data_IF_914166662049
#
_entry.id   IF_914166662049
#
_cell.length_a   1.000
_cell.length_b   1.000
_cell.length_c   1.000
_cell.angle_alpha   90.00
_cell.angle_beta   90.00
_cell.angle_gamma   90.00
#
_symmetry.space_group_name_H-M   'P 1'
#
loop_
_entity.id
_entity.type
_entity.pdbx_description
1 polymer ?
#
# COMPACT_ATOMS: atom_id res chain seq x y z
N UNK A 1 -16.72 15.87 7.06
CA UNK A 1 -15.68 15.11 6.05
C UNK A 1 -15.43 13.94 6.25
N UNK A 2 -16.29 13.17 6.08
CA UNK A 2 -15.69 11.33 5.85
C UNK A 2 -14.01 11.22 5.62
N UNK A 3 -13.34 11.06 6.14
CA UNK A 3 -11.68 10.68 5.41
C UNK A 3 -11.50 9.13 5.57
N UNK A 4 -10.92 8.56 4.79
CA UNK A 4 -10.60 7.19 4.73
C UNK A 4 -9.53 7.27 5.82
N UNK A 5 -9.50 5.78 6.05
CA UNK A 5 -8.60 4.68 7.10
C UNK A 5 -7.51 4.77 6.54
N UNK A 6 -5.89 5.18 6.54
CA UNK A 6 -4.92 4.87 5.98
C UNK A 6 -4.15 3.24 6.60
N UNK A 7 -3.61 2.46 5.85
CA UNK A 7 -2.68 1.66 6.55
C UNK A 7 -1.32 2.56 6.73
N UNK A 8 -0.80 2.54 7.91
CA UNK A 8 0.84 2.73 7.76
C UNK A 8 1.86 1.70 8.74
N UNK A 9 2.66 1.68 8.24
CA UNK A 9 3.40 0.63 8.83
C UNK A 9 4.62 1.44 10.31
N UNK A 10 4.22 0.18 10.92
CA UNK A 10 5.24 1.22 12.24
C UNK A 10 6.87 1.66 12.46
N UNK A 11 7.36 0.92 11.52
CA UNK A 11 8.61 1.94 10.73
C UNK A 11 8.54 3.69 10.81
N UNK A 12 7.22 3.89 10.54
CA UNK A 12 7.10 5.66 10.49
C UNK A 12 6.51 6.07 11.66
N UNK A 13 6.20 5.41 12.95
CA UNK A 13 6.11 6.07 14.07
C UNK A 13 7.34 5.97 15.59
N UNK A 14 8.65 6.89 14.87
CA UNK A 14 9.48 6.64 15.31
C UNK A 14 9.65 8.12 16.13
N UNK A 15 9.09 8.98 15.46
CA UNK A 15 8.95 10.50 16.36
C UNK A 15 7.07 10.53 17.39
N UNK A 16 7.24 11.15 17.97
CA UNK A 16 6.18 11.32 19.23
C UNK A 16 4.96 11.99 18.65
N UNK A 17 5.30 12.83 17.45
CA UNK A 17 4.97 14.36 17.05
C UNK A 17 3.96 13.06 15.72
N UNK A 18 4.50 12.38 15.23
CA UNK A 18 4.05 11.25 13.93
C UNK A 18 3.23 10.37 14.89
N UNK A 19 3.25 10.30 15.49
CA UNK A 19 1.85 9.04 16.74
C UNK A 19 0.58 10.00 16.60
N UNK A 20 0.79 11.41 17.18
CA UNK A 20 -0.06 12.34 17.23
C UNK A 20 -0.91 12.33 15.78
N UNK A 21 -0.06 12.90 15.05
CA UNK A 21 -0.58 12.92 13.47
C UNK A 21 -1.02 11.57 12.76
N UNK A 22 -0.57 10.36 13.08
CA UNK A 22 -1.51 9.65 12.35
C UNK A 22 -2.59 8.92 13.45
N UNK A 23 -3.22 9.42 14.62
CA UNK A 23 -3.67 8.89 15.01
C UNK A 23 -5.16 9.94 14.79
N UNK A 24 -4.74 11.69 14.20
CA UNK A 24 -5.59 12.25 13.88
C UNK A 24 -6.17 11.95 12.58
N UNK A 25 -5.60 10.89 11.54
CA UNK A 25 -5.81 10.76 10.20
C UNK A 25 -6.77 9.55 9.99
N UNK A 26 -6.87 8.92 11.28
CA UNK A 26 -7.55 7.60 11.23
C UNK A 26 -6.77 6.61 10.96
N UNK A 27 -6.06 6.45 10.95
CA UNK A 27 -4.56 5.28 10.46
C UNK A 27 -4.61 4.10 11.32
N UNK A 28 -4.31 3.15 11.05
CA UNK A 28 -4.35 1.43 11.08
C UNK A 28 -2.66 1.13 11.14
N UNK A 29 -2.00 0.75 12.25
CA UNK A 29 -0.94 0.42 12.38
C UNK A 29 -0.46 -0.63 11.82
N UNK A 30 -0.23 -1.51 10.32
CA UNK A 30 1.12 -2.96 9.56
C UNK A 30 2.25 -2.98 10.86
N UNK A 31 2.20 -3.89 11.40
CA UNK A 31 3.53 -4.34 12.01
C UNK A 31 4.32 -4.87 11.20
N UNK A 32 6.11 -4.60 11.12
CA UNK A 32 6.65 -5.35 10.67
C UNK A 32 7.84 -5.59 11.34
N UNK A 33 8.90 -6.53 10.55
CA UNK A 33 9.89 -7.18 10.85
C UNK A 33 9.63 -8.35 12.57
N UNK A 34 8.08 -8.75 12.01
CA UNK A 34 7.54 -9.75 13.11
C UNK A 34 8.41 -10.95 12.29
N UNK A 35 8.24 -12.10 13.35
CA UNK A 35 8.38 -13.48 12.41
C UNK A 35 7.65 -14.48 11.74
N UNK A 36 7.53 -15.51 10.97
CA UNK A 36 6.64 -15.91 10.58
C UNK A 36 5.42 -15.94 11.13
N UNK A 37 5.27 -16.70 12.32
CA UNK A 37 3.93 -17.19 12.68
C UNK A 37 3.48 -15.86 13.32
N UNK A 38 3.85 -14.73 13.62
CA UNK A 38 3.04 -13.67 14.22
C UNK A 38 2.76 -12.43 12.75
N UNK A 39 3.83 -12.53 11.98
CA UNK A 39 3.12 -11.80 10.49
C UNK A 39 1.96 -12.38 10.23
N UNK A 40 1.71 -13.87 10.23
CA UNK A 40 0.65 -14.49 9.99
C UNK A 40 -0.66 -13.57 10.56
N UNK A 41 -0.54 -13.69 12.02
CA UNK A 41 -1.74 -13.27 12.86
C UNK A 41 -1.65 -11.71 12.53
N UNK A 42 -0.88 -10.97 11.96
CA UNK A 42 -0.90 -9.96 12.33
C UNK A 42 -1.67 -9.24 10.98
N UNK A 43 -1.17 -10.41 10.13
CA UNK A 43 -2.31 -9.95 9.12
C UNK A 43 -3.40 -10.57 8.60
N UNK A 44 -3.84 -11.91 9.52
CA UNK A 44 -5.18 -11.93 10.03
C UNK A 44 -5.79 -11.11 10.35
N UNK A 45 -5.37 -10.58 11.78
CA UNK A 45 -6.19 -9.52 12.45
C UNK A 45 -5.88 -8.22 11.09
N UNK A 46 -5.27 -7.65 10.57
CA UNK A 46 -5.65 -6.99 9.81
C UNK A 46 -6.72 -7.11 8.54
N UNK A 47 -6.60 -8.16 7.84
CA UNK A 47 -7.47 -8.52 6.95
C UNK A 47 -8.80 -8.48 7.79
N UNK A 48 -9.17 -9.05 9.18
CA UNK A 48 -10.40 -8.91 9.37
C UNK A 48 -10.85 -7.50 10.07
N UNK A 49 -9.76 -6.81 10.19
CA UNK A 49 -9.84 -5.17 10.72
C UNK A 49 -11.03 -4.43 9.46
N UNK A 50 -9.64 -4.68 8.15
CA UNK A 50 -10.48 -4.30 6.83
C UNK A 50 -12.06 -4.78 6.36
N UNK A 51 -12.49 -6.11 6.71
CA UNK A 51 -13.81 -6.47 6.48
C UNK A 51 -14.34 -5.38 7.30
N UNK A 52 -14.23 -5.56 8.37
CA UNK A 52 -14.91 -5.45 9.20
C UNK A 52 -15.00 -3.70 8.95
N UNK A 53 -14.12 -2.51 8.93
CA UNK A 53 -13.91 -1.34 8.42
C UNK A 53 -14.83 -0.88 7.35
N UNK A 54 -15.07 -2.43 6.38
CA UNK A 54 -15.62 -1.67 4.78
C UNK A 54 -17.29 -2.35 5.03
N UNK A 55 -17.40 -3.16 5.70
CA UNK A 55 -18.98 -3.82 5.73
C UNK A 55 -19.63 -3.30 7.43
N UNK A 56 -19.21 -3.14 8.17
CA UNK A 56 -19.85 -2.87 9.41
C UNK A 56 -19.37 -1.73 9.70
N UNK A 57 -18.54 -0.56 9.61
CA UNK A 57 -18.02 0.53 9.80
C UNK A 57 -18.50 1.72 8.95
N UNK A 58 -18.84 1.30 7.09
CA UNK A 58 -18.61 1.73 5.92
C UNK A 58 -17.79 3.00 5.72
N UNK A 59 -16.74 2.60 6.25
CA UNK A 59 -15.61 3.97 6.05
C UNK A 59 -14.44 2.80 4.73
N UNK A 60 -14.29 3.79 3.70
CA UNK A 60 -12.76 3.56 2.86
C UNK A 60 -11.78 3.28 4.01
N UNK A 61 -10.86 2.86 2.62
CA UNK A 61 -9.63 2.32 3.58
C UNK A 61 -8.70 2.54 2.07
N UNK A 62 -7.29 3.23 2.61
CA UNK A 62 -6.62 3.50 1.75
C UNK A 62 -4.87 2.38 2.13
N UNK A 63 -4.72 1.73 1.09
CA UNK A 63 -3.78 0.64 0.89
C UNK A 63 -2.56 0.55 -0.08
N UNK A 64 -1.23 0.77 0.62
CA UNK A 64 -0.99 0.27 -0.38
C UNK A 64 -0.13 -0.37 -1.07
N UNK A 65 0.03 -0.54 -2.75
CA UNK A 65 -0.58 -1.75 -3.25
C UNK A 65 1.14 -2.49 -3.22
N UNK A 66 2.11 -1.76 -2.43
CA UNK A 66 3.15 -2.78 -2.44
C UNK A 66 4.25 -2.48 -1.12
N UNK A 67 5.18 -3.07 -0.80
CA UNK A 67 5.70 -2.88 0.59
C UNK A 67 7.09 -1.40 -0.08
N UNK A 68 6.88 -0.47 0.79
CA UNK A 68 8.38 0.43 0.19
C UNK A 68 7.25 1.44 -0.29
N UNK A 69 8.32 2.21 -0.79
CA UNK A 69 8.57 3.32 -1.39
C UNK A 69 8.78 3.30 -3.04
N UNK A 70 8.22 3.26 -4.47
CA UNK A 70 9.07 3.50 -5.38
C UNK A 70 9.94 4.70 -5.85
N UNK A 71 10.79 3.89 -5.76
CA UNK A 71 12.22 5.62 -6.65
C UNK A 71 12.46 5.30 -7.54
N UNK A 72 11.77 4.08 -8.78
CA UNK A 72 11.61 4.34 -10.09
C UNK A 72 10.36 4.38 -11.13
N UNK A 73 9.58 5.44 -10.07
CA UNK A 73 7.93 4.96 -10.63
C UNK A 73 7.73 3.68 -11.52
N UNK A 74 8.47 2.48 -10.71
CA UNK A 74 7.90 1.01 -10.89
C UNK A 74 6.84 0.78 -9.90
N UNK A 75 5.76 0.89 -9.79
CA UNK A 75 4.91 1.05 -8.30
C UNK A 75 4.24 -0.25 -8.93
N UNK A 76 4.14 -1.54 -9.11
CA UNK A 76 3.53 -2.98 -9.36
C UNK A 76 3.22 -3.30 -8.04
N UNK A 77 1.51 -3.98 -8.11
CA UNK A 77 1.07 -4.77 -7.24
C UNK A 77 1.53 -5.74 -6.48
N UNK A 78 1.59 -6.11 -5.30
CA UNK A 78 2.13 -7.26 -4.88
C UNK A 78 0.90 -8.46 -4.39
N UNK A 79 1.51 -9.46 -5.10
CA UNK A 79 0.47 -10.68 -4.42
C UNK A 79 0.34 -11.35 -3.29
N UNK A 80 1.27 -10.36 -2.15
CA UNK A 80 1.07 -10.74 -0.95
C UNK A 80 0.32 -9.51 -0.33
N UNK A 81 0.00 -8.61 -0.72
CA UNK A 81 -1.00 -7.58 -0.11
C UNK A 81 -2.55 -8.32 -0.71
N UNK A 82 -2.54 -8.89 -1.89
CA UNK A 82 -4.41 -9.54 -2.05
C UNK A 82 -4.40 -10.67 -1.09
N UNK A 83 -3.04 -11.33 -1.15
CA UNK A 83 -3.11 -12.83 -0.36
C UNK A 83 -3.13 -12.32 1.06
N UNK A 84 -3.12 -11.29 1.66
CA UNK A 84 -3.40 -10.76 3.08
C UNK A 84 -4.79 -10.19 3.22
N UNK A 85 -5.48 -10.03 2.20
CA UNK A 85 -6.84 -8.98 1.84
C UNK A 85 -8.14 -10.08 1.74
N UNK A 86 -7.65 -11.23 1.37
CA UNK A 86 -8.63 -12.31 1.56
C UNK A 86 -8.24 -13.30 3.30
N UNK A 87 -7.78 -13.12 3.96
CA UNK A 87 -7.08 -14.11 4.82
C UNK A 87 -8.30 -13.80 5.81
N UNK A 88 -9.00 -12.76 5.91
CA UNK A 88 -10.69 -12.78 6.82
C UNK A 88 -11.50 -12.74 5.58
N UNK A 89 -12.60 -11.92 6.01
CA UNK A 89 -13.99 -12.30 5.06
C UNK A 89 -14.37 -13.49 5.09
N UNK A 90 -15.58 -13.64 4.44
CA UNK A 90 -16.19 -15.03 4.41
C UNK A 90 -16.26 -15.48 2.64
N UNK A 91 -16.75 -16.85 2.30
CA UNK A 91 -16.37 -17.28 0.96
C UNK A 91 -15.42 -17.74 0.43
N UNK A 92 -15.62 -17.70 -1.05
CA UNK A 92 -13.92 -17.90 -1.52
C UNK A 92 -13.50 -16.56 -1.82
N UNK A 93 -11.90 -16.70 -2.38
CA UNK A 93 -10.97 -15.22 -2.46
C UNK A 93 -11.68 -14.84 -3.36
N UNK A 94 -12.63 -14.60 -4.20
CA UNK A 94 -13.28 -13.87 -4.86
C UNK A 94 -14.40 -12.88 -4.32
N UNK A 95 -15.27 -13.87 -3.61
CA UNK A 95 -16.06 -13.17 -3.01
C UNK A 95 -15.87 -12.19 -1.66
N UNK A 96 -14.13 -12.59 -0.79
CA UNK A 96 -13.78 -11.69 0.46
C UNK A 96 -12.68 -10.56 -0.58
N UNK A 97 -12.52 -10.80 -2.14
CA UNK A 97 -12.27 -9.19 -2.70
C UNK A 97 -13.32 -8.45 -3.24
N UNK A 98 -14.31 -9.20 -3.89
CA UNK A 98 -15.49 -8.45 -3.50
C UNK A 98 -16.22 -7.66 -2.88
N UNK A 99 -16.05 -8.31 -1.73
CA UNK A 99 -16.26 -7.20 -0.29
C UNK A 99 -15.68 -5.92 0.00
N UNK A 100 -14.47 -6.05 -0.33
CA UNK A 100 -14.01 -4.97 -0.31
C UNK A 100 -14.03 -3.63 -1.53
N UNK A 101 -14.40 -4.10 -2.26
CA UNK A 101 -14.72 -3.00 -3.85
C UNK A 101 -13.57 -2.51 -3.69
N UNK A 102 -12.83 -2.93 -4.44
CA UNK A 102 -11.10 -2.64 -4.60
C UNK A 102 -11.58 -1.52 -5.52
N UNK A 103 -11.08 -0.31 -5.75
CA UNK A 103 -10.74 0.92 -6.54
C UNK A 103 -9.38 1.46 -7.15
N UNK A 104 -8.30 0.90 -7.98
CA UNK A 104 -7.17 1.14 -8.43
C UNK A 104 -7.38 2.64 -8.11
N UNK A 105 -6.05 3.25 -8.07
CA UNK A 105 -5.83 4.74 -7.42
C UNK A 105 -4.32 5.04 -8.03
N UNK A 106 -4.33 5.97 -9.13
CA UNK A 106 -2.89 6.29 -9.55
C UNK A 106 -3.14 7.75 -8.85
N UNK A 107 -1.31 7.96 -8.29
CA UNK A 107 -0.92 9.31 -8.30
C UNK A 107 -0.08 9.94 -9.54
N UNK A 108 -0.03 10.71 -9.79
CA UNK A 108 1.21 11.48 -10.49
C UNK A 108 1.23 12.85 -10.28
N UNK A 109 2.95 13.27 -9.83
CA UNK A 109 3.35 14.46 -10.17
C UNK A 109 3.79 14.95 -10.98
N UNK A 110 3.33 16.31 -11.78
CA UNK A 110 4.08 16.99 -12.28
C UNK A 110 5.98 16.99 -12.42
N UNK A 111 6.53 17.41 -11.05
CA UNK A 111 7.48 17.41 -10.58
C UNK A 111 7.86 16.70 -9.77
N UNK A 112 8.58 15.55 -9.24
CA UNK A 112 9.20 14.95 -8.24
C UNK A 112 10.02 15.79 -7.44
N UNK A 113 9.83 16.34 -6.32
CA UNK A 113 10.27 17.04 -5.44
C UNK A 113 11.93 16.57 -4.95
N UNK A 114 11.57 14.66 -5.09
CA UNK A 114 12.72 14.23 -4.60
C UNK A 114 13.35 13.44 -5.82
N UNK A 115 13.30 13.48 -7.26
CA UNK A 115 13.92 13.12 -8.06
C UNK A 115 15.80 13.17 -8.12
N UNK A 116 16.23 14.32 -7.77
CA UNK A 116 17.50 13.92 -7.50
C UNK A 116 18.29 13.48 -6.55
N UNK A 117 17.37 13.23 -5.46
CA UNK A 117 17.41 12.69 -3.83
C UNK A 117 17.44 11.31 -4.54
N UNK A 118 16.31 10.57 -5.07
CA UNK A 118 16.35 9.28 -5.53
C UNK A 118 17.36 8.91 -6.59
N UNK A 119 18.16 9.41 -7.35
CA UNK A 119 18.84 9.16 -8.75
C UNK A 119 20.27 9.29 -7.99
N UNK A 120 20.40 10.11 -7.00
CA UNK A 120 21.65 10.21 -5.89
C UNK A 120 21.88 9.23 -5.22
N UNK A 121 20.57 8.34 -4.47
CA UNK A 121 20.69 7.31 -3.69
C UNK A 121 20.59 5.92 -4.49
N UNK A 122 20.38 5.88 -5.91
CA UNK A 122 20.38 4.90 -6.88
C UNK A 122 21.96 4.76 -7.11
N UNK A 123 22.36 6.01 -7.58
CA UNK A 123 24.16 5.96 -7.93
C UNK A 123 24.62 5.48 -6.66
N UNK A 124 24.73 6.27 -5.47
CA UNK A 124 25.39 5.93 -4.35
C UNK A 124 25.49 4.18 -4.42
N UNK A 125 24.40 3.36 -4.13
CA UNK A 125 23.82 1.72 -4.52
C UNK A 125 24.69 1.20 -5.17
N UNK A 126 25.05 1.58 -6.64
CA UNK A 126 25.28 1.31 -7.41
C UNK A 126 26.64 1.55 -7.17
N UNK A 127 27.46 2.26 -7.08
CA UNK A 127 28.68 2.71 -6.32
C UNK A 127 29.32 1.65 -5.46
N UNK A 128 28.20 1.88 -4.44
CA UNK A 128 28.87 1.00 -2.83
C UNK A 128 27.75 -0.33 -2.33
N UNK A 129 28.08 -1.22 -2.70
CA UNK A 129 27.15 -2.49 -2.61
C UNK A 129 26.84 -2.32 -1.04
N UNK A 130 27.74 -2.04 -0.26
CA UNK A 130 27.47 -1.73 1.21
C UNK A 130 26.71 -0.04 1.92
N UNK A 131 26.08 0.62 1.22
CA UNK A 131 26.04 1.64 0.96
C UNK A 131 24.68 1.83 1.87
N UNK A 132 24.43 2.39 2.78
CA UNK A 132 22.93 2.45 3.61
C UNK A 132 22.59 3.77 3.95
N UNK A 133 21.25 3.82 3.46
CA UNK A 133 20.96 5.65 4.26
C UNK A 133 20.89 5.38 5.52
N UNK A 134 20.87 6.87 5.96
CA UNK A 134 20.57 7.01 7.19
C UNK A 134 19.23 7.60 7.56
N UNK A 135 19.00 7.25 8.80
CA UNK A 135 17.73 8.08 9.29
C UNK A 135 17.49 9.52 9.27
N UNK A 136 18.42 10.17 9.65
CA UNK A 136 18.53 11.64 8.98
C UNK A 136 18.56 11.92 7.62
N UNK A 137 18.78 11.40 6.72
CA UNK A 137 18.90 11.18 5.39
C UNK A 137 17.64 11.29 4.88
N UNK A 138 16.36 10.10 5.72
CA UNK A 138 15.12 9.50 5.36
C UNK A 138 14.05 10.38 5.75
N UNK A 139 14.54 10.97 6.87
CA UNK A 139 14.03 12.62 7.38
C UNK A 139 13.67 13.88 6.26
N UNK A 140 15.25 13.96 6.13
CA UNK A 140 15.15 15.10 5.23
C UNK A 140 14.46 14.94 3.98
N UNK A 141 14.64 13.77 3.19
CA UNK A 141 13.46 13.35 1.99
C UNK A 141 12.35 13.48 2.36
N UNK A 142 11.66 13.10 3.38
CA UNK A 142 10.58 13.07 3.92
C UNK A 142 9.79 14.79 3.29
N UNK A 143 10.91 15.60 4.60
CA UNK A 143 10.48 16.81 4.19
C UNK A 143 10.64 17.58 3.26
N UNK A 144 12.16 17.25 1.90
CA UNK A 144 11.50 17.89 1.08
C UNK A 144 10.49 17.43 0.10
N UNK A 145 9.69 15.77 0.40
CA UNK A 145 8.98 15.44 -0.61
C UNK A 145 7.47 16.33 0.14
N UNK A 146 7.30 16.93 1.22
CA UNK A 146 6.63 17.36 1.59
C UNK A 146 6.00 18.79 1.27
N UNK A 147 7.13 19.62 1.79
CA UNK A 147 7.26 20.99 0.87
C UNK A 147 7.53 21.41 -0.77
N UNK A 148 8.43 20.60 -0.62
CA UNK A 148 9.08 20.82 -2.35
C UNK A 148 7.72 21.17 -3.62
N UNK A 149 8.03 21.60 -4.47
CA UNK A 149 7.15 22.11 -5.69
C UNK A 149 7.04 20.95 -6.29
N UNK A 150 5.90 20.72 -6.68
CA UNK A 150 5.58 19.31 -7.23
C UNK A 150 4.75 19.90 -8.64
N UNK A 151 4.44 21.05 -9.20
CA UNK A 151 3.44 21.16 -10.33
C UNK A 151 2.09 20.94 -9.79
N UNK A 152 1.56 20.41 -10.83
CA UNK A 152 -0.48 19.45 -10.69
C UNK A 152 0.26 18.07 -10.46
N UNK A 153 -0.65 18.11 -9.29
CA UNK A 153 -1.03 16.58 -8.86
C UNK A 153 -2.03 16.27 -9.03
N UNK A 154 -2.07 14.70 -10.05
CA UNK A 154 -3.12 14.46 -10.09
C UNK A 154 -3.30 12.81 -9.94
N UNK A 155 -4.76 12.46 -9.25
CA UNK A 155 -5.43 11.97 -8.89
C UNK A 155 -6.19 10.88 -9.86
N UNK A 156 -6.13 9.84 -10.09
CA UNK A 156 -6.68 8.68 -10.79
C UNK A 156 -7.39 8.12 -10.26
N UNK A 157 -8.94 7.60 -10.42
CA UNK A 157 -9.47 6.47 -9.47
C UNK A 157 -9.78 5.94 -10.86
N UNK A 158 -9.70 4.35 -10.97
CA UNK A 158 -10.34 3.52 -12.26
C UNK A 158 -11.57 3.15 -11.32
N UNK A 159 -12.78 2.28 -12.28
CA UNK A 159 -13.54 1.65 -11.82
C UNK A 159 -13.29 0.60 -10.59
N UNK A 160 -14.41 0.20 -9.63
CA UNK A 160 -14.72 -0.69 -9.00
C UNK A 160 -14.12 -1.93 -9.79
N UNK A 161 -13.19 -2.95 -9.59
CA UNK A 161 -13.20 -4.02 -10.19
C UNK A 161 -13.96 -5.29 -9.93
N UNK A 162 -14.58 -5.12 -8.77
CA UNK A 162 -15.56 -6.28 -9.28
C UNK A 162 -16.11 -7.10 -10.11
N UNK A 163 -16.37 -6.65 -11.23
CA UNK A 163 -17.02 -7.14 -12.80
C UNK A 163 -16.00 -7.71 -13.38
N UNK A 164 -14.66 -7.46 -13.05
CA UNK A 164 -13.49 -8.08 -13.90
C UNK A 164 -13.10 -9.36 -13.03
N UNK A 165 -13.10 -9.57 -11.68
CA UNK A 165 -13.41 -10.58 -10.61
C UNK A 165 -13.63 -11.74 -10.72
N UNK A 166 -15.42 -11.56 -11.51
CA UNK A 166 -16.07 -12.43 -11.98
C UNK A 166 -15.65 -13.14 -13.35
N UNK A 167 -15.14 -12.05 -14.23
CA UNK A 167 -14.45 -12.93 -15.09
C UNK A 167 -13.38 -13.63 -14.98
N UNK A 168 -12.03 -13.35 -14.21
CA UNK A 168 -11.11 -13.97 -13.73
C UNK A 168 -11.71 -15.19 -13.02
N UNK A 169 -13.09 -14.94 -12.08
CA UNK A 169 -13.36 -16.04 -11.75
C UNK A 169 -13.71 -17.57 -12.96
N UNK A 170 -14.59 -17.09 -13.88
CA UNK A 170 -14.90 -18.15 -15.07
C UNK A 170 -14.09 -18.42 -15.66
N UNK A 171 -12.25 -18.34 -15.79
CA UNK A 171 -11.54 -18.51 -16.45
C UNK A 171 -10.60 -19.82 -15.82
N UNK A 172 -11.36 -19.94 -14.46
CA UNK A 172 -10.77 -20.88 -13.34
C UNK A 172 -9.24 -21.56 -13.74
N UNK A 173 -8.55 -20.19 -13.38
CA UNK A 173 -7.08 -20.38 -12.67
C UNK A 173 -7.01 -21.24 -12.35
N UNK A 174 -5.52 -21.68 -12.13
CA UNK A 174 -4.75 -22.44 -10.98
C UNK A 174 -4.29 -21.29 -9.71
N UNK A 175 -4.49 -21.81 -8.65
CA UNK A 175 -4.26 -20.60 -7.60
C UNK A 175 -3.54 -19.82 -7.30
N UNK A 176 -2.03 -20.37 -8.01
CA UNK A 176 -0.97 -19.69 -7.79
C UNK A 176 -0.82 -18.52 -8.71
N UNK A 177 -1.94 -18.43 -9.60
CA UNK A 177 -1.51 -17.48 -11.14
C UNK A 177 -2.98 -16.43 -10.70
N UNK A 178 -4.03 -16.66 -9.72
CA UNK A 178 -5.26 -16.21 -9.69
C UNK A 178 -4.71 -14.86 -8.93
N UNK A 179 -3.55 -14.33 -8.39
CA UNK A 179 -3.30 -13.19 -7.27
C UNK A 179 -2.44 -12.36 -8.67
N UNK A 180 -1.76 -13.03 -9.26
CA UNK A 180 -0.76 -12.53 -10.09
C UNK A 180 -1.88 -11.73 -11.23
N UNK A 181 -2.52 -12.46 -11.88
CA UNK A 181 -3.67 -11.65 -12.76
C UNK A 181 -4.47 -10.67 -11.97
N UNK A 182 -5.20 -10.80 -10.54
CA UNK A 182 -5.61 -9.42 -10.11
C UNK A 182 -4.46 -8.62 -10.00
N UNK A 183 -3.11 -8.55 -9.66
CA UNK A 183 -2.46 -7.21 -9.64
C UNK A 183 -2.14 -7.12 -10.91
N UNK A 184 -2.07 -7.77 -12.03
CA UNK A 184 -1.69 -7.13 -13.62
C UNK A 184 -3.11 -6.55 -13.59
N UNK A 185 -4.00 -6.95 -13.42
CA UNK A 185 -5.03 -5.87 -13.61
C UNK A 185 -5.41 -4.64 -12.90
N UNK A 186 -4.82 -4.81 -11.13
CA UNK A 186 -5.03 -3.29 -10.66
C UNK A 186 -3.60 -2.46 -11.84
N UNK A 187 -2.20 -2.80 -11.82
CA UNK A 187 -0.90 -2.20 -12.33
C UNK A 187 -1.98 -1.31 -13.95
#
# INVERSE_FOLDING_TARGET
>A
MNTVEIAIGDNLLIYPWIKKIVRINKSFIVKRGLGLREQLKSSMLMSNYMHYAITQKHENIWIAQRQGRAKDSNDRTQDSILKMMVMGGEGDIFDRLKEMNLVPLSLSYEFDPCDYLKAKEAQQKRDDANFKKSEADDLANMQIGIYGYKGHIHFHTAACINDELDEIKSRNLPKTEVFTVIAELID
#
